data_IF_774916321862
#
_entry.id   IF_774916321862
#
_cell.length_a   1.000
_cell.length_b   1.000
_cell.length_c   1.000
_cell.angle_alpha   90.00
_cell.angle_beta   90.00
_cell.angle_gamma   90.00
#
_symmetry.space_group_name_H-M   'P 1'
#
loop_
_entity.id
_entity.type
_entity.pdbx_description
1 polymer ?
#
# COMPACT_ATOMS: atom_id res chain seq x y z
N UNK A 1 24.84 -9.03 1.05
CA UNK A 1 24.35 -9.55 2.29
C UNK A 1 23.57 -11.25 1.98
N UNK A 2 23.73 -12.00 1.55
CA UNK A 2 23.80 -13.76 1.37
C UNK A 2 22.17 -13.93 1.82
N UNK A 3 21.30 -14.33 1.10
CA UNK A 3 19.90 -14.66 1.35
C UNK A 3 20.15 -15.88 2.11
N UNK A 4 19.08 -16.22 2.77
CA UNK A 4 19.13 -17.70 3.85
C UNK A 4 17.15 -17.67 3.12
N UNK A 5 17.53 -18.25 2.01
CA UNK A 5 16.01 -19.04 2.18
C UNK A 5 15.93 -19.93 3.10
N UNK A 6 14.64 -19.70 3.88
CA UNK A 6 14.43 -20.22 5.10
C UNK A 6 13.31 -21.19 4.52
N UNK A 7 13.65 -22.62 3.74
CA UNK A 7 12.84 -23.28 4.32
C UNK A 7 12.42 -24.04 5.52
N UNK A 8 10.87 -23.77 5.86
CA UNK A 8 10.83 -24.20 7.32
C UNK A 8 11.73 -24.84 8.34
N UNK A 9 11.93 -23.56 8.86
CA UNK A 9 11.79 -23.70 10.60
C UNK A 9 11.31 -23.25 11.17
N UNK A 10 10.34 -23.66 12.33
CA UNK A 10 9.81 -23.41 13.13
C UNK A 10 10.15 -22.42 14.30
N UNK A 11 9.75 -21.59 14.28
CA UNK A 11 9.75 -20.48 15.41
C UNK A 11 9.27 -21.26 16.79
N UNK A 12 9.57 -20.32 17.81
CA UNK A 12 9.34 -21.11 18.96
C UNK A 12 7.83 -20.97 18.99
N UNK A 13 6.79 -21.59 19.41
CA UNK A 13 5.36 -21.94 18.90
C UNK A 13 4.62 -21.30 20.38
N UNK A 14 5.11 -20.83 21.22
CA UNK A 14 4.80 -20.06 22.10
C UNK A 14 4.09 -19.22 21.76
N UNK A 15 4.42 -18.00 21.30
CA UNK A 15 3.69 -16.90 21.20
C UNK A 15 2.96 -16.83 19.78
N UNK A 16 3.20 -17.50 19.13
CA UNK A 16 1.83 -17.50 18.03
C UNK A 16 0.66 -18.10 18.40
N UNK A 17 0.85 -19.54 19.43
CA UNK A 17 0.33 -20.42 19.70
C UNK A 17 -0.85 -19.28 20.78
N UNK A 18 -0.37 -18.12 21.56
CA UNK A 18 -1.17 -17.78 22.54
C UNK A 18 -1.93 -16.14 21.50
N UNK A 19 -0.97 -15.91 20.81
CA UNK A 19 -2.16 -15.01 19.91
C UNK A 19 -3.49 -15.51 19.11
N UNK A 20 -2.93 -16.96 18.51
CA UNK A 20 -4.31 -17.36 17.79
C UNK A 20 -5.28 -18.07 18.77
N UNK A 21 -4.83 -18.18 19.56
CA UNK A 21 -6.04 -19.02 20.90
C UNK A 21 -7.07 -17.78 20.93
N UNK A 22 -6.58 -16.85 21.36
CA UNK A 22 -7.57 -15.85 21.26
C UNK A 22 -8.56 -15.21 20.21
N UNK A 23 -7.67 -14.83 19.13
CA UNK A 23 -8.01 -14.75 17.83
C UNK A 23 -8.95 -15.48 16.96
N UNK A 24 -9.06 -17.10 17.30
CA UNK A 24 -9.97 -17.88 16.90
C UNK A 24 -11.01 -17.61 17.73
N UNK A 25 -11.43 -17.82 19.17
CA UNK A 25 -12.49 -17.37 20.03
C UNK A 25 -13.45 -16.14 19.43
N UNK A 26 -12.27 -14.83 19.11
CA UNK A 26 -13.10 -13.67 18.31
C UNK A 26 -13.68 -14.14 17.32
N UNK A 27 -13.09 -14.70 16.22
CA UNK A 27 -13.49 -14.53 14.82
C UNK A 27 -14.88 -15.76 14.88
N UNK A 28 -14.68 -16.87 15.54
CA UNK A 28 -16.07 -17.64 16.09
C UNK A 28 -17.14 -17.20 16.40
N UNK A 29 -16.88 -15.60 17.58
CA UNK A 29 -18.00 -14.69 17.65
C UNK A 29 -18.41 -13.59 16.52
N UNK A 30 -17.70 -13.36 15.67
CA UNK A 30 -17.62 -12.35 14.75
C UNK A 30 -18.23 -12.93 13.53
N UNK A 31 -18.10 -14.17 13.29
CA UNK A 31 -18.62 -14.70 12.18
C UNK A 31 -20.27 -14.51 12.33
N UNK A 32 -20.39 -14.94 13.35
CA UNK A 32 -21.98 -15.44 13.47
C UNK A 32 -22.84 -13.80 13.25
N UNK A 33 -22.55 -12.65 13.58
CA UNK A 33 -22.81 -11.58 13.19
C UNK A 33 -22.98 -10.92 11.77
N UNK A 34 -21.84 -11.29 11.15
CA UNK A 34 -21.40 -10.99 9.72
C UNK A 34 -22.93 -11.61 8.84
N UNK A 35 -23.14 -12.15 9.09
CA UNK A 35 -24.49 -13.51 8.11
C UNK A 35 -25.71 -12.57 8.33
N UNK A 36 -25.95 -11.35 8.56
CA UNK A 36 -27.47 -10.63 8.76
C UNK A 36 -27.65 -9.91 8.00
N UNK A 37 -28.39 -9.17 6.87
CA UNK A 37 -28.48 -8.06 5.95
C UNK A 37 -28.95 -7.16 6.84
N UNK A 38 -27.93 -6.02 6.87
CA UNK A 38 -28.54 -4.99 7.01
C UNK A 38 -29.75 -4.50 6.82
N UNK A 39 -30.66 -4.65 7.99
CA UNK A 39 -32.11 -3.85 8.14
C UNK A 39 -32.14 -2.73 7.98
N UNK A 40 -32.65 -1.75 7.44
CA UNK A 40 -32.50 -0.25 6.89
C UNK A 40 -33.02 0.14 8.64
N UNK A 41 -32.45 0.94 9.40
CA UNK A 41 -32.91 1.63 10.35
C UNK A 41 -34.17 2.60 9.91
N UNK A 42 -35.29 2.42 10.34
CA UNK A 42 -36.30 3.63 9.85
C UNK A 42 -36.30 4.49 11.42
N UNK A 43 -35.90 5.54 10.60
CA UNK A 43 -36.30 7.14 11.61
C UNK A 43 -37.49 7.41 12.69
N UNK A 44 -37.11 7.34 13.94
CA UNK A 44 -38.68 7.62 14.93
C UNK A 44 -39.25 8.58 14.38
N UNK A 45 -40.39 8.66 14.52
CA UNK A 45 -40.92 9.84 14.61
C UNK A 45 -41.10 11.16 15.40
N UNK A 46 -40.54 12.48 15.22
CA UNK A 46 -41.15 13.56 15.89
C UNK A 46 -42.28 13.87 16.35
N UNK A 47 -42.84 13.83 17.57
CA UNK A 47 -43.96 14.04 18.03
C UNK A 47 -44.42 15.64 17.79
N UNK A 48 -46.00 16.40 18.10
CA UNK A 48 -46.49 17.48 17.91
C UNK A 48 -46.06 18.77 18.70
N UNK A 49 -45.52 19.51 17.57
CA UNK A 49 -46.47 20.78 18.75
C UNK A 49 -47.32 21.72 16.96
N UNK A 50 -48.28 22.28 17.57
CA UNK A 50 -49.69 23.01 16.97
C UNK A 50 -48.68 24.40 16.51
N UNK A 51 -49.33 24.81 15.52
CA UNK A 51 -49.13 26.60 15.51
C UNK A 51 -49.41 27.26 13.95
N UNK A 52 -50.86 27.24 13.82
CA UNK A 52 -51.10 28.32 13.10
C UNK A 52 -50.38 28.94 11.31
N UNK A 53 -51.52 28.89 10.43
CA UNK A 53 -52.05 30.14 9.16
C UNK A 53 -50.35 30.60 8.11
N UNK A 54 -51.92 30.05 7.26
CA UNK A 54 -52.11 30.61 6.35
C UNK A 54 -51.30 30.17 4.51
N UNK A 55 -52.76 29.89 4.29
CA UNK A 55 -53.36 30.47 2.79
C UNK A 55 -52.52 30.45 1.43
N UNK A 56 -53.05 30.35 0.23
CA UNK A 56 -52.60 30.52 -1.46
C UNK A 56 -51.56 29.76 -1.90
N UNK A 57 -51.43 29.20 -3.11
CA UNK A 57 -52.94 28.66 -3.78
C UNK A 57 -52.58 28.26 -5.25
N UNK A 58 -53.06 27.86 -6.01
CA UNK A 58 -53.06 27.74 -7.66
C UNK A 58 -52.15 26.91 -8.37
N UNK A 59 -52.52 25.61 -8.68
CA UNK A 59 -52.74 25.76 -10.08
C UNK A 59 -51.51 25.40 -11.08
N UNK A 60 -51.56 24.27 -11.79
CA UNK A 60 -52.21 23.56 -12.96
C UNK A 60 -51.57 23.53 -14.11
N UNK A 61 -50.85 22.57 -14.75
CA UNK A 61 -51.29 22.38 -16.48
C UNK A 61 -49.87 23.20 -17.29
N UNK A 62 -49.49 22.55 -18.54
CA UNK A 62 -49.76 21.62 -19.19
C UNK A 62 -48.69 21.51 -20.44
N UNK A 63 -48.27 20.49 -21.01
CA UNK A 63 -48.09 20.25 -22.80
C UNK A 63 -47.08 21.14 -22.94
N UNK A 64 -46.15 20.23 -24.26
CA UNK A 64 -46.65 19.89 -24.90
C UNK A 64 -45.23 19.06 -25.61
N UNK A 65 -45.30 17.75 -26.17
CA UNK A 65 -45.26 17.78 -27.73
C UNK A 65 -44.25 18.39 -28.62
N UNK A 66 -43.32 17.30 -29.33
CA UNK A 66 -43.60 16.55 -30.40
C UNK A 66 -42.15 16.90 -31.30
N UNK A 67 -41.71 15.94 -32.44
CA UNK A 67 -42.10 14.64 -33.06
C UNK A 67 -40.22 14.62 -34.04
N UNK A 68 -40.19 13.56 -33.93
CA UNK A 68 -40.54 12.18 -34.80
C UNK A 68 -39.43 12.09 -36.05
N UNK A 69 -38.74 11.25 -36.15
CA UNK A 69 -38.79 10.45 -37.64
C UNK A 69 -37.22 9.75 -37.91
N UNK A 70 -37.08 8.24 -38.30
CA UNK A 70 -38.21 7.40 -38.25
C UNK A 70 -37.45 6.00 -39.06
N UNK A 71 -38.07 5.17 -38.77
CA UNK A 71 -38.05 3.75 -40.17
C UNK A 71 -36.98 3.32 -40.52
N UNK A 72 -36.63 1.89 -40.26
CA UNK A 72 -37.27 0.69 -40.63
C UNK A 72 -36.36 -0.84 -40.54
N UNK A 73 -37.89 -1.69 -40.14
CA UNK A 73 -37.24 -3.29 -40.41
C UNK A 73 -37.76 -3.50 -41.56
N UNK A 74 -36.64 -4.73 -41.89
CA UNK A 74 -37.47 -6.14 -42.49
C UNK A 74 -36.40 -7.18 -42.27
N UNK A 75 -37.20 -8.77 -41.80
CA UNK A 75 -36.52 -9.82 -41.54
C UNK A 75 -37.01 -10.62 -43.54
N UNK A 76 -36.25 -11.20 -43.64
CA UNK A 76 -36.11 -12.68 -44.42
C UNK A 76 -35.78 -13.66 -44.13
N UNK A 77 -36.44 -14.64 -44.74
CA UNK A 77 -36.24 -16.34 -43.90
C UNK A 77 -35.40 -17.49 -45.02
N UNK A 78 -35.03 -17.91 -44.64
CA UNK A 78 -34.61 -19.49 -45.31
C UNK A 78 -33.97 -20.90 -44.62
N UNK A 79 -34.44 -21.39 -44.31
CA UNK A 79 -35.14 -22.58 -45.20
C UNK A 79 -33.83 -24.15 -44.91
N UNK A 80 -34.11 -24.97 -44.08
CA UNK A 80 -33.78 -25.87 -44.25
C UNK A 80 -33.08 -26.98 -45.32
N UNK A 81 -32.30 -28.45 -45.23
CA UNK A 81 -32.76 -29.66 -45.45
C UNK A 81 -32.55 -30.48 -44.55
N UNK A 82 -33.40 -31.80 -45.01
CA UNK A 82 -33.54 -33.07 -44.14
C UNK A 82 -32.42 -34.29 -44.20
N UNK A 83 -32.52 -34.89 -43.30
CA UNK A 83 -32.24 -36.05 -42.99
C UNK A 83 -31.67 -37.03 -44.27
N UNK A 84 -30.52 -37.95 -44.12
CA UNK A 84 -30.53 -39.46 -44.37
C UNK A 84 -30.35 -40.15 -42.69
N UNK A 85 -31.40 -41.21 -42.78
CA UNK A 85 -31.55 -42.58 -41.99
C UNK A 85 -30.77 -43.16 -42.08
N UNK A 86 -29.74 -44.12 -41.34
CA UNK A 86 -29.19 -45.85 -40.79
C UNK A 86 -29.32 -45.72 -39.96
N UNK A 87 -30.02 -47.18 -39.94
CA UNK A 87 -30.12 -47.91 -38.63
C UNK A 87 -29.46 -48.87 -38.56
N UNK A 88 -28.69 -49.54 -37.18
CA UNK A 88 -28.97 -50.88 -36.93
C UNK A 88 -28.09 -51.01 -35.45
N UNK A 89 -28.98 -51.14 -34.37
CA UNK A 89 -28.79 -52.54 -32.95
C UNK A 89 -27.13 -52.90 -32.98
N UNK A 90 -26.73 -52.37 -31.62
CA UNK A 90 -26.88 -53.75 -30.52
C UNK A 90 -26.36 -53.44 -29.10
N UNK A 91 -26.81 -53.86 -27.84
CA UNK A 91 -26.42 -53.67 -27.13
C UNK A 91 -25.04 -54.04 -26.35
N UNK A 92 -24.77 -53.07 -25.79
CA UNK A 92 -24.13 -53.99 -24.30
C UNK A 92 -23.97 -52.86 -23.05
N UNK A 93 -24.44 -53.04 -21.68
CA UNK A 93 -23.94 -53.05 -20.60
C UNK A 93 -23.18 -51.95 -20.01
N UNK A 94 -24.17 -51.24 -19.30
CA UNK A 94 -23.59 -50.97 -17.84
C UNK A 94 -22.00 -50.50 -17.16
N UNK A 95 -21.29 -49.39 -17.61
CA UNK A 95 -20.51 -49.19 -16.73
C UNK A 95 -21.01 -47.21 -16.25
N UNK A 96 -22.46 -46.76 -15.53
CA UNK A 96 -22.21 -45.65 -14.47
C UNK A 96 -21.05 -45.78 -14.08
N UNK A 97 -19.84 -45.32 -14.01
CA UNK A 97 -19.04 -44.43 -13.20
C UNK A 97 -19.62 -43.22 -12.82
N UNK A 98 -20.33 -43.56 -11.33
CA UNK A 98 -20.24 -42.63 -10.17
C UNK A 98 -19.05 -42.22 -10.17
N UNK A 99 -18.15 -41.59 -10.67
CA UNK A 99 -17.34 -40.59 -10.28
C UNK A 99 -18.13 -39.57 -8.99
N UNK A 100 -17.64 -40.35 -7.78
CA UNK A 100 -17.89 -39.76 -6.37
C UNK A 100 -16.86 -38.69 -6.71
N UNK A 101 -17.39 -37.55 -6.76
CA UNK A 101 -17.02 -36.49 -6.50
C UNK A 101 -16.77 -35.98 -4.81
N UNK A 102 -15.22 -36.39 -4.40
CA UNK A 102 -15.44 -37.07 -3.13
C UNK A 102 -15.54 -35.15 -2.41
N UNK A 103 -16.64 -35.32 -1.20
CA UNK A 103 -17.57 -34.18 -1.02
C UNK A 103 -16.16 -34.03 -0.14
N UNK A 104 -15.53 -32.07 -0.65
CA UNK A 104 -14.72 -32.06 -0.59
C UNK A 104 -15.42 -31.32 0.78
N UNK A 105 -14.21 -31.80 2.11
CA UNK A 105 -14.89 -30.69 3.34
C UNK A 105 -14.57 -29.46 3.19
N UNK A 106 -15.82 -28.17 3.35
CA UNK A 106 -15.48 -27.45 3.29
C UNK A 106 -14.76 -26.47 3.35
N UNK A 107 -13.95 -26.27 3.03
CA UNK A 107 -12.67 -25.43 3.52
C UNK A 107 -13.09 -23.92 4.26
N UNK A 108 -12.24 -23.57 5.08
CA UNK A 108 -12.90 -21.74 5.49
C UNK A 108 -13.65 -21.13 4.76
N UNK A 109 -14.36 -20.47 5.31
CA UNK A 109 -15.15 -19.71 4.17
C UNK A 109 -14.01 -18.24 4.45
N UNK A 110 -14.25 -17.48 2.93
CA UNK A 110 -13.58 -15.87 3.35
C UNK A 110 -13.77 -14.91 4.39
N UNK A 111 -15.22 -15.62 4.80
CA UNK A 111 -15.53 -14.67 6.39
C UNK A 111 -14.97 -14.96 7.36
N UNK A 112 -14.54 -16.32 7.60
CA UNK A 112 -13.88 -16.77 8.78
C UNK A 112 -12.21 -16.11 8.57
N UNK A 113 -11.84 -16.12 7.39
CA UNK A 113 -10.30 -15.94 6.89
C UNK A 113 -10.16 -14.11 7.44
N UNK A 114 -11.01 -13.49 7.01
CA UNK A 114 -10.90 -12.38 7.05
C UNK A 114 -11.44 -11.86 8.73
N UNK A 115 -12.47 -12.51 9.34
CA UNK A 115 -13.09 -12.25 10.66
C UNK A 115 -11.29 -12.71 11.68
N UNK A 116 -10.47 -13.51 11.38
CA UNK A 116 -9.27 -13.88 12.10
C UNK A 116 -8.74 -13.00 11.86
N UNK A 117 -8.27 -12.26 10.41
CA UNK A 117 -7.36 -11.42 10.48
C UNK A 117 -7.38 -9.93 11.09
N UNK A 118 -8.84 -9.53 11.13
CA UNK A 118 -8.93 -8.15 12.26
C UNK A 118 -8.44 -8.83 13.47
N UNK A 119 -9.16 -10.21 14.05
CA UNK A 119 -8.59 -10.65 15.40
C UNK A 119 -6.99 -10.48 15.60
N UNK A 120 -6.30 -10.72 14.54
CA UNK A 120 -5.10 -10.29 14.43
C UNK A 120 -4.32 -9.69 14.53
N UNK A 121 -5.10 -8.38 14.56
CA UNK A 121 -5.16 -6.55 14.61
C UNK A 121 -4.54 -5.94 13.73
N UNK A 122 -5.06 -7.12 12.31
CA UNK A 122 -5.19 -5.92 10.50
C UNK A 122 -6.22 -5.27 11.05
N UNK A 123 -6.33 -4.45 10.03
CA UNK A 123 -7.32 -2.89 9.93
C UNK A 123 -8.17 -3.69 8.35
N UNK A 124 -7.85 -4.39 7.72
CA UNK A 124 -7.93 -4.95 6.71
C UNK A 124 -7.72 -6.44 5.77
N UNK A 125 -8.91 -7.05 5.33
CA UNK A 125 -8.67 -8.72 5.18
C UNK A 125 -8.99 -8.35 3.92
N UNK A 126 -8.69 -9.34 2.85
CA UNK A 126 -9.46 -9.58 1.55
C UNK A 126 -8.74 -10.90 0.99
N UNK A 127 -9.45 -11.18 -0.29
CA UNK A 127 -8.85 -12.24 -1.02
C UNK A 127 -8.91 -12.30 -1.92
N UNK A 128 -8.15 -12.39 -2.70
CA UNK A 128 -7.79 -12.88 -4.13
C UNK A 128 -7.25 -13.87 -4.84
N UNK A 129 -7.91 -14.34 -6.22
CA UNK A 129 -6.82 -15.60 -6.77
C UNK A 129 -5.19 -15.21 -6.90
N UNK A 130 -5.08 -16.53 -6.48
CA UNK A 130 -3.31 -16.98 -6.84
C UNK A 130 -3.25 -16.84 -8.20
N UNK A 131 -3.06 -15.54 -9.13
CA UNK A 131 -3.13 -15.58 -10.50
C UNK A 131 -2.37 -14.10 -10.24
N UNK A 132 -2.02 -13.95 -11.85
CA UNK A 132 -1.53 -13.05 -11.95
C UNK A 132 -2.50 -11.72 -12.17
N UNK A 133 -2.51 -10.27 -11.53
CA UNK A 133 -3.27 -9.78 -11.75
C UNK A 133 -3.20 -8.41 -12.66
N UNK A 134 -4.44 -8.35 -13.30
CA UNK A 134 -4.61 -7.67 -14.67
C UNK A 134 -3.30 -6.16 -14.85
N UNK A 135 -3.15 -5.48 -13.41
CA UNK A 135 -1.99 -4.32 -13.74
C UNK A 135 -0.57 -5.20 -13.80
N UNK A 136 -0.22 -6.37 -13.32
CA UNK A 136 0.82 -6.94 -12.85
C UNK A 136 1.61 -7.01 -14.51
N UNK A 137 0.75 -6.86 -15.74
CA UNK A 137 2.27 -7.12 -16.81
C UNK A 137 3.26 -5.46 -16.93
N UNK A 138 2.63 -4.14 -16.25
CA UNK A 138 3.32 -3.07 -16.25
C UNK A 138 5.13 -3.72 -15.80
N UNK A 139 5.30 -4.35 -15.10
CA UNK A 139 6.37 -4.28 -13.92
C UNK A 139 7.44 -4.33 -15.15
N UNK A 140 7.61 -5.35 -16.52
CA UNK A 140 8.34 -5.44 -17.35
C UNK A 140 8.80 -4.23 -18.05
N UNK A 141 7.42 -3.51 -18.56
CA UNK A 141 8.04 -2.61 -19.35
C UNK A 141 8.41 -1.27 -18.19
N UNK A 142 8.13 -1.16 -17.21
CA UNK A 142 8.62 -0.26 -16.17
C UNK A 142 10.31 -0.58 -15.97
N UNK A 143 10.28 -1.89 -15.51
CA UNK A 143 11.72 -2.14 -15.68
C UNK A 143 12.95 -1.85 -17.15
N UNK A 144 12.26 -2.11 -18.51
CA UNK A 144 12.49 -2.03 -19.03
C UNK A 144 13.14 -0.79 -19.73
N UNK A 145 12.31 0.32 -19.52
CA UNK A 145 12.44 1.93 -19.16
C UNK A 145 13.56 2.82 -18.09
N UNK A 146 13.91 1.34 -17.10
CA UNK A 146 14.93 1.71 -16.39
C UNK A 146 14.39 2.43 -14.98
N UNK A 147 13.60 2.41 -14.65
CA UNK A 147 12.48 3.14 -13.75
C UNK A 147 13.02 2.32 -12.14
N UNK A 148 13.72 1.35 -12.38
CA UNK A 148 13.79 0.60 -11.03
C UNK A 148 15.31 1.45 -10.91
N UNK A 149 15.73 2.22 -11.53
CA UNK A 149 17.30 2.96 -11.13
C UNK A 149 18.35 1.76 -10.60
N UNK A 150 18.76 2.06 -9.28
CA UNK A 150 20.01 0.82 -8.67
C UNK A 150 18.95 -0.12 -8.02
N UNK A 151 17.94 -0.45 -8.42
CA UNK A 151 17.16 -1.50 -7.30
C UNK A 151 17.12 -2.82 -8.23
N UNK A 152 18.33 -3.24 -8.08
CA UNK A 152 18.23 -4.81 -9.10
C UNK A 152 17.66 -5.88 -8.52
N UNK A 153 17.22 -5.48 -7.25
CA UNK A 153 16.80 -7.19 -6.73
C UNK A 153 14.91 -7.54 -7.47
N UNK A 154 14.21 -6.04 -8.34
CA UNK A 154 13.40 -5.66 -8.79
C UNK A 154 13.55 -6.51 -10.35
N UNK A 155 14.74 -6.40 -11.31
CA UNK A 155 15.11 -7.28 -11.84
C UNK A 155 15.19 -9.19 -11.22
N UNK A 156 15.18 -9.34 -10.49
CA UNK A 156 15.28 -10.93 -10.34
C UNK A 156 14.04 -11.40 -9.71
N UNK A 157 13.36 -12.31 -10.44
CA UNK A 157 12.31 -13.31 -10.69
C UNK A 157 10.65 -12.57 -10.95
N UNK A 158 11.96 -11.88 -12.03
CA UNK A 158 10.46 -10.34 -12.39
C UNK A 158 9.15 -11.54 -12.27
N UNK A 159 9.16 -12.60 -13.53
CA UNK A 159 8.17 -13.79 -12.92
C UNK A 159 7.47 -14.33 -12.03
N UNK A 160 8.27 -14.70 -11.10
CA UNK A 160 7.76 -14.67 -9.92
C UNK A 160 6.84 -13.44 -9.05
N UNK A 161 6.97 -12.41 -9.59
CA UNK A 161 6.37 -10.89 -9.00
C UNK A 161 5.34 -11.10 -9.42
N UNK A 162 4.92 -11.22 -10.94
CA UNK A 162 3.84 -11.26 -11.97
C UNK A 162 3.11 -12.40 -11.27
N UNK A 163 3.40 -13.51 -11.09
CA UNK A 163 2.87 -14.29 -10.82
C UNK A 163 2.95 -15.06 -9.59
N UNK A 164 2.08 -15.13 -8.40
CA UNK A 164 2.17 -15.99 -7.12
C UNK A 164 2.19 -16.98 -7.44
N UNK A 165 1.81 -17.75 -8.33
CA UNK A 165 2.14 -19.32 -8.36
C UNK A 165 3.23 -20.07 -8.75
N UNK A 166 4.16 -18.88 -8.77
CA UNK A 166 5.45 -19.01 -9.40
C UNK A 166 6.25 -18.95 -7.68
N UNK A 167 5.69 -18.25 -6.62
CA UNK A 167 6.36 -18.30 -5.25
C UNK A 167 5.87 -19.14 -4.55
N UNK A 168 4.50 -20.14 -5.01
CA UNK A 168 4.19 -20.72 -3.70
C UNK A 168 3.53 -22.47 -5.18
N UNK A 169 4.41 -23.12 -4.50
CA UNK A 169 3.40 -24.28 -5.82
C UNK A 169 1.93 -24.55 -5.23
N UNK A 170 0.94 -24.68 -6.27
CA UNK A 170 -0.18 -25.03 -5.91
C UNK A 170 -0.63 -23.62 -5.25
N UNK A 171 -0.64 -22.63 -5.21
CA UNK A 171 -1.17 -21.49 -4.89
C UNK A 171 -2.61 -21.00 -5.80
N UNK A 172 -3.57 -21.08 -4.69
CA UNK A 172 -5.01 -20.96 -4.95
C UNK A 172 -5.38 -19.88 -4.70
N UNK A 173 -5.00 -19.40 -3.82
CA UNK A 173 -5.50 -18.12 -2.83
C UNK A 173 -4.39 -16.80 -2.31
N UNK A 174 -5.18 -15.50 -2.30
CA UNK A 174 -3.86 -14.74 -1.52
C UNK A 174 -4.70 -14.11 -0.51
N UNK A 175 -4.15 -14.22 0.91
CA UNK A 175 -5.47 -13.67 2.34
C UNK A 175 -3.88 -12.32 1.74
N UNK A 176 -4.84 -11.23 1.08
CA UNK A 176 -3.97 -9.85 1.26
C UNK A 176 -4.46 -9.19 2.55
N UNK A 177 -4.08 -8.35 3.35
CA UNK A 177 -4.11 -7.85 4.66
C UNK A 177 -3.36 -6.37 4.80
N UNK A 178 -4.15 -5.31 5.40
CA UNK A 178 -3.56 -4.35 5.83
C UNK A 178 -3.90 -3.36 6.90
N UNK A 179 -2.55 -2.67 7.60
CA UNK A 179 -2.38 -2.28 9.01
C UNK A 179 -2.20 -0.86 8.34
N UNK A 180 -3.25 0.29 9.04
CA UNK A 180 -3.03 1.36 9.41
C UNK A 180 -2.13 1.98 10.24
N UNK A 181 -1.22 2.87 10.29
CA UNK A 181 -0.21 2.75 10.51
C UNK A 181 -0.29 4.60 11.29
N UNK A 182 -1.50 4.96 10.55
CA UNK A 182 -1.89 6.50 11.55
C UNK A 182 -1.18 7.83 11.48
N UNK A 183 -0.16 8.60 10.62
CA UNK A 183 0.47 9.16 10.87
C UNK A 183 0.74 10.38 12.08
N UNK A 184 -0.91 10.82 12.36
CA UNK A 184 -0.84 11.35 13.38
C UNK A 184 -0.68 12.95 12.65
N UNK A 185 -0.77 14.45 13.18
CA UNK A 185 -0.55 15.31 12.66
C UNK A 185 1.01 15.59 12.38
N UNK A 186 1.34 16.37 11.06
CA UNK A 186 2.97 16.84 11.02
C UNK A 186 2.93 17.97 12.38
N UNK A 187 4.33 17.81 12.86
CA UNK A 187 5.02 19.02 13.20
C UNK A 187 5.41 19.89 12.55
N UNK A 188 5.11 21.17 12.64
CA UNK A 188 5.58 22.04 12.03
C UNK A 188 7.29 22.08 11.29
N UNK A 189 8.02 21.77 10.12
CA UNK A 189 9.28 21.88 10.08
C UNK A 189 9.87 23.24 10.45
N UNK A 190 10.35 22.73 11.64
CA UNK A 190 11.39 24.16 11.99
C UNK A 190 12.80 24.13 11.31
N UNK A 191 13.19 25.03 11.48
CA UNK A 191 14.72 25.86 10.94
C UNK A 191 15.70 24.46 11.57
N UNK A 192 16.23 23.83 10.67
CA UNK A 192 17.54 22.91 11.28
C UNK A 192 16.84 21.48 11.67
N UNK A 193 15.57 21.36 11.35
CA UNK A 193 15.20 19.92 11.54
C UNK A 193 14.85 19.26 10.27
N UNK A 194 15.21 17.87 10.29
CA UNK A 194 14.89 16.99 9.19
C UNK A 194 12.98 16.12 9.11
N UNK A 195 13.01 15.93 7.79
CA UNK A 195 11.48 14.89 7.38
C UNK A 195 12.04 13.78 7.50
N UNK A 196 10.96 12.89 8.10
CA UNK A 196 11.60 11.54 7.83
C UNK A 196 9.90 11.27 7.54
N UNK A 197 9.74 10.07 6.63
CA UNK A 197 8.57 9.50 6.18
C UNK A 197 8.13 8.99 7.12
N UNK A 198 6.16 9.02 7.19
CA UNK A 198 5.87 8.44 8.36
C UNK A 198 5.68 7.36 8.88
N UNK A 199 5.80 6.45 8.06
CA UNK A 199 5.71 5.14 8.24
C UNK A 199 7.00 4.30 8.83
N UNK A 200 8.15 5.39 9.02
CA UNK A 200 9.22 4.63 9.72
C UNK A 200 10.24 4.51 10.61
N UNK A 201 9.67 5.90 11.36
CA UNK A 201 9.95 6.35 12.57
C UNK A 201 9.94 5.56 13.87
N UNK A 202 9.17 4.57 13.58
CA UNK A 202 8.94 3.46 14.72
C UNK A 202 9.58 1.85 15.03
N UNK A 203 8.96 0.91 15.61
CA UNK A 203 9.18 -0.32 15.22
C UNK A 203 9.27 -0.47 13.79
N UNK A 204 10.24 -1.65 13.12
CA UNK A 204 10.36 -2.06 11.44
C UNK A 204 8.44 -3.06 11.06
N UNK A 205 7.91 -2.00 10.30
CA UNK A 205 6.69 -2.92 10.00
C UNK A 205 6.93 -4.22 9.84
N UNK A 206 8.04 -4.54 8.99
CA UNK A 206 8.16 -5.93 8.87
C UNK A 206 8.23 -6.96 9.52
N UNK A 207 8.41 -6.77 10.56
CA UNK A 207 8.33 -7.95 11.86
C UNK A 207 7.32 -7.69 12.30
N UNK A 208 6.46 -6.32 12.80
CA UNK A 208 5.19 -6.23 13.18
C UNK A 208 4.33 -7.05 12.29
N UNK A 209 4.30 -6.70 11.23
CA UNK A 209 3.55 -7.59 10.17
C UNK A 209 3.21 -9.58 10.02
N UNK A 210 4.97 -9.39 9.82
CA UNK A 210 5.39 -10.62 10.07
C UNK A 210 5.14 -11.92 11.03
N UNK A 211 5.06 -11.08 12.22
CA UNK A 211 4.62 -12.00 13.47
C UNK A 211 2.88 -12.21 13.28
N UNK A 212 2.05 -11.13 12.76
CA UNK A 212 0.71 -11.31 12.27
C UNK A 212 0.54 -12.16 11.27
N UNK A 213 1.33 -12.46 10.51
CA UNK A 213 0.73 -13.60 8.58
C UNK A 213 1.21 -14.60 9.34
N UNK A 214 2.50 -14.82 10.00
CA UNK A 214 2.57 -16.24 10.48
C UNK A 214 1.40 -16.69 11.52
N UNK A 215 0.94 -15.98 12.27
CA UNK A 215 -0.05 -16.07 12.92
C UNK A 215 -1.57 -16.52 12.30
N UNK A 216 -1.78 -15.72 11.37
CA UNK A 216 -2.28 -16.19 10.54
C UNK A 216 -2.61 -17.37 9.45
N UNK A 217 -1.05 -17.49 8.90
CA UNK A 217 -1.11 -18.98 8.28
C UNK A 217 -1.27 -20.08 9.33
N UNK A 218 -0.87 -19.76 10.36
CA UNK A 218 -0.92 -20.86 11.45
C UNK A 218 -2.50 -21.16 11.92
N UNK A 219 -3.39 -19.77 11.67
CA UNK A 219 -4.86 -20.39 11.95
C UNK A 219 -5.66 -20.79 10.82
N UNK A 220 -5.11 -20.81 9.54
CA UNK A 220 -5.49 -21.29 8.24
C UNK A 220 -5.62 -22.59 8.15
N UNK A 221 -4.45 -23.30 8.94
CA UNK A 221 -4.64 -24.79 9.48
C UNK A 221 -5.63 -24.89 10.16
N UNK A 222 -4.99 -24.54 11.38
CA UNK A 222 -6.62 -24.59 12.42
C UNK A 222 -7.89 -24.79 11.83
N UNK A 223 -8.26 -23.60 10.92
CA UNK A 223 -9.79 -23.52 10.53
C UNK A 223 -9.89 -24.69 9.51
N UNK A 224 -8.91 -24.82 8.73
CA UNK A 224 -8.90 -25.84 7.49
C UNK A 224 -9.00 -27.17 8.54
N UNK A 225 -8.58 -27.77 9.28
CA UNK A 225 -8.68 -28.85 10.33
C UNK A 225 -7.71 -29.83 9.35
N UNK A 226 -6.57 -29.34 9.05
CA UNK A 226 -5.61 -29.84 7.68
C UNK A 226 -4.36 -29.15 7.83
N UNK A 227 -2.89 -29.65 7.29
CA UNK A 227 -2.04 -29.23 7.10
C UNK A 227 -2.59 -28.28 6.10
N UNK A 228 -1.92 -27.11 5.82
CA UNK A 228 -1.90 -25.59 4.65
C UNK A 228 -0.60 -25.40 3.98
N UNK A 229 -0.19 -25.51 2.77
CA UNK A 229 0.94 -24.62 2.79
C UNK A 229 0.62 -23.50 2.36
N UNK A 230 1.39 -22.44 2.76
CA UNK A 230 1.17 -21.09 2.61
C UNK A 230 2.68 -20.47 2.99
N UNK A 231 2.84 -18.83 2.38
CA UNK A 231 3.44 -18.47 2.07
C UNK A 231 3.26 -16.88 2.73
N UNK A 232 4.15 -16.03 3.40
CA UNK A 232 3.58 -14.56 4.12
C UNK A 232 4.93 -13.98 3.37
N UNK A 233 4.45 -12.60 2.89
CA UNK A 233 5.15 -11.81 2.54
C UNK A 233 4.69 -10.18 3.02
N UNK A 234 5.88 -9.27 3.15
CA UNK A 234 5.89 -7.93 3.38
C UNK A 234 7.51 -7.55 2.79
N UNK A 235 6.58 -6.39 1.74
CA UNK A 235 7.94 -5.83 1.22
C UNK A 235 8.88 -6.16 0.09
N UNK A 236 9.56 -7.52 1.06
CA UNK A 236 10.62 -8.17 0.50
C UNK A 236 10.54 -9.43 -0.03
N UNK A 237 9.45 -9.48 -0.61
CA UNK A 237 9.36 -10.74 -1.50
C UNK A 237 9.16 -10.08 -2.98
N UNK A 238 8.73 -11.24 -3.73
CA UNK A 238 8.81 -11.42 -4.85
C UNK A 238 7.15 -11.50 -5.34
N UNK A 239 6.27 -10.58 -5.02
CA UNK A 239 4.90 -10.33 -5.04
C UNK A 239 4.57 -8.66 -5.69
N UNK A 240 3.76 -8.97 -6.07
CA UNK A 240 3.21 -7.31 -5.78
C UNK A 240 2.41 -7.01 -5.32
N UNK A 241 2.07 -6.51 -3.88
CA UNK A 241 1.19 -6.67 -2.80
C UNK A 241 0.33 -5.70 -2.97
N UNK A 242 0.44 -4.32 -3.58
CA UNK A 242 -0.19 -3.61 -4.16
C UNK A 242 -1.49 -4.12 -4.99
N UNK A 243 -1.14 -4.45 -6.17
CA UNK A 243 -1.75 -5.15 -6.98
C UNK A 243 -2.57 -5.85 -6.20
N UNK A 244 -2.00 -7.38 -5.90
CA UNK A 244 -2.86 -8.60 -5.10
C UNK A 244 -3.82 -7.45 -4.12
N UNK A 245 -3.82 -6.52 -3.07
CA UNK A 245 -4.35 -6.20 -1.86
C UNK A 245 -5.44 -5.44 -3.41
N UNK A 246 -5.81 -4.49 -4.30
CA UNK A 246 -6.47 -4.24 -5.26
C UNK A 246 -7.39 -4.98 -5.37
N UNK A 247 -7.21 -6.15 -6.06
CA UNK A 247 -7.71 -7.31 -6.80
C UNK A 247 -8.53 -8.18 -5.65
N UNK A 248 -7.80 -7.94 -3.83
CA UNK A 248 -8.35 -8.64 -3.05
C UNK A 248 -9.86 -7.02 -2.72
N UNK A 249 -9.93 -6.53 -3.17
CA UNK A 249 -11.30 -5.37 -2.63
C UNK A 249 -10.32 -4.53 -1.47
N UNK A 250 -9.25 -4.62 -1.36
CA UNK A 250 -8.69 -3.24 -0.11
C UNK A 250 -8.68 -2.21 -0.79
N UNK A 251 -9.31 -1.53 -1.67
CA UNK A 251 -8.76 -0.56 -2.31
C UNK A 251 -8.21 -0.64 -3.71
N UNK A 252 -8.01 0.67 -4.39
CA UNK A 252 -7.54 0.56 -5.53
C UNK A 252 -6.08 1.08 -5.93
N UNK A 253 -5.74 1.19 -7.00
CA UNK A 253 -3.65 1.57 -7.09
C UNK A 253 -4.14 3.13 -7.53
N UNK A 254 -3.92 3.88 -7.14
CA UNK A 254 -4.35 5.72 -7.70
C UNK A 254 -3.00 6.19 -7.98
N UNK A 255 -3.12 7.04 -8.77
CA UNK A 255 -2.21 7.79 -9.92
C UNK A 255 -0.98 7.94 -9.29
N UNK A 256 -0.61 8.26 -7.69
CA UNK A 256 0.58 8.33 -7.16
C UNK A 256 0.96 6.95 -7.18
N UNK A 257 0.68 5.40 -7.54
CA UNK A 257 0.87 4.50 -7.65
C UNK A 257 0.60 3.69 -5.70
N UNK A 258 0.77 4.27 -4.95
CA UNK A 258 -0.34 4.04 -3.61
C UNK A 258 -1.39 3.38 -3.94
N UNK A 259 -1.31 2.13 -2.91
CA UNK A 259 -3.13 1.32 -2.72
C UNK A 259 -3.70 2.69 -1.25
N UNK A 260 -5.04 2.95 -2.23
CA UNK A 260 -6.05 3.77 -1.49
C UNK A 260 -7.26 3.20 -1.10
N UNK A 261 -7.57 3.00 0.30
CA UNK A 261 -8.34 2.74 0.90
C UNK A 261 -10.07 3.87 0.71
N UNK A 262 -10.88 3.71 0.29
CA UNK A 262 -11.95 4.90 0.54
C UNK A 262 -11.56 5.79 1.68
N UNK A 263 -12.09 5.10 3.09
CA UNK A 263 -11.97 5.19 4.12
C UNK A 263 -10.93 5.66 4.93
N UNK A 264 -9.73 5.00 4.59
CA UNK A 264 -8.66 4.90 5.25
C UNK A 264 -7.58 5.14 4.93
N UNK A 265 -7.27 5.86 3.87
CA UNK A 265 -6.55 6.40 3.12
C UNK A 265 -5.42 5.49 2.10
N UNK A 266 -4.24 5.83 1.63
CA UNK A 266 -3.15 5.47 1.55
C UNK A 266 -1.95 4.97 2.82
N UNK A 267 -2.14 5.22 3.82
CA UNK A 267 -1.36 5.51 4.90
C UNK A 267 -1.45 3.81 5.63
N UNK A 268 -1.65 2.80 4.66
CA UNK A 268 -1.34 1.48 5.00
C UNK A 268 -0.09 0.70 4.87
N UNK A 269 0.30 -0.04 5.80
CA UNK A 269 1.04 -1.16 5.48
C UNK A 269 0.87 -2.37 4.92
N UNK A 270 0.84 -2.98 3.99
CA UNK A 270 0.42 -4.32 3.25
C UNK A 270 1.11 -5.36 3.82
N UNK A 271 0.14 -6.34 3.89
CA UNK A 271 1.06 -7.58 3.52
C UNK A 271 0.36 -8.90 2.87
N UNK A 272 1.03 -9.78 2.10
CA UNK A 272 0.17 -10.46 1.26
C UNK A 272 0.16 -12.18 1.83
N UNK A 273 -0.35 -13.36 2.65
CA UNK A 273 -0.37 -14.60 2.43
C UNK A 273 -0.93 -15.24 1.28
N UNK A 274 -0.22 -16.04 0.58
CA UNK A 274 -0.55 -17.25 -0.38
C UNK A 274 -0.86 -18.69 0.14
N UNK A 275 -1.69 -19.29 -0.36
CA UNK A 275 -2.14 -20.21 0.16
C UNK A 275 -2.73 -21.47 -0.42
N UNK A 276 -2.67 -22.38 -0.41
CA UNK A 276 -3.15 -23.62 -0.98
C UNK A 276 -4.45 -23.82 -1.09
N UNK A 277 -5.33 -23.39 -0.10
CA UNK A 277 -6.48 -23.26 0.03
C UNK A 277 -6.82 -22.38 -1.20
N UNK A 278 -8.32 -23.02 -1.52
CA UNK A 278 -9.19 -22.40 -2.54
C UNK A 278 -10.55 -21.23 -1.79
N UNK A 279 -10.22 -20.06 -2.00
CA UNK A 279 -10.89 -19.30 -0.78
C UNK A 279 -11.84 -18.59 -2.34
N UNK A 280 -13.23 -18.27 -1.56
CA UNK A 280 -13.55 -17.38 -2.43
C UNK A 280 -13.01 -16.39 -2.19
N UNK A 281 -13.10 -15.52 -3.67
CA UNK A 281 -12.56 -14.44 -3.87
C UNK A 281 -13.25 -13.04 -3.63
N UNK A 282 -13.03 -11.83 -2.98
CA UNK A 282 -13.40 -10.59 -2.96
C UNK A 282 -13.49 -10.01 -4.33
N UNK A 283 -14.62 -9.13 -4.15
CA UNK A 283 -15.00 -8.11 -5.53
C UNK A 283 -13.73 -6.79 -5.73
N UNK A 284 -12.64 -6.52 -6.76
CA UNK A 284 -11.83 -5.50 -6.39
C UNK A 284 -12.36 -3.96 -6.73
N UNK A 285 -12.03 -2.67 -5.61
CA UNK A 285 -12.86 -1.90 -5.19
C UNK A 285 -12.35 -0.99 -7.30
N UNK A 286 -13.23 -0.30 -7.60
CA UNK A 286 -12.92 0.05 -8.45
C UNK A 286 -11.89 2.00 -8.77
N UNK A 287 -11.83 2.50 -9.32
CA UNK A 287 -10.35 3.71 -9.23
C UNK A 287 -11.80 5.01 -8.97
N UNK A 288 -11.23 5.41 -7.76
CA UNK A 288 -11.58 7.04 -6.99
C UNK A 288 -11.28 7.80 -7.62
N UNK A 289 -9.42 8.15 -8.24
CA UNK A 289 -9.25 9.17 -8.94
C UNK A 289 -9.35 10.13 -9.49
N UNK A 290 -10.79 9.57 -10.60
CA UNK A 290 -11.28 10.42 -11.22
C UNK A 290 -10.59 11.44 -11.81
N UNK A 291 -10.63 12.78 -12.33
CA UNK A 291 -10.10 13.75 -12.88
C UNK A 291 -8.72 14.20 -11.97
N UNK A 292 -9.03 13.79 -10.81
CA UNK A 292 -7.72 14.56 -9.61
C UNK A 292 -6.58 14.16 -10.42
N UNK A 293 -5.49 15.01 -10.08
CA UNK A 293 -4.10 15.24 -10.52
C UNK A 293 -2.87 15.75 -8.88
N UNK A 294 -4.00 16.41 -8.08
CA UNK A 294 -2.76 16.64 -7.21
C UNK A 294 -1.56 16.02 -7.01
N UNK A 295 -1.82 14.42 -6.93
CA UNK A 295 -0.44 14.23 -6.63
C UNK A 295 0.83 14.21 -7.56
N UNK A 296 0.27 14.29 -8.48
CA UNK A 296 1.23 14.58 -10.20
C UNK A 296 1.74 15.71 -10.24
N UNK A 297 0.69 16.77 -9.69
CA UNK A 297 1.40 18.27 -9.63
C UNK A 297 2.05 18.56 -8.51
N UNK A 298 1.88 18.26 -6.93
CA UNK A 298 2.44 18.41 -6.20
C UNK A 298 4.13 17.61 -5.81
N UNK A 299 4.09 16.84 -7.04
CA UNK A 299 5.64 15.86 -7.53
C UNK A 299 6.99 16.83 -7.80
N UNK A 300 7.27 17.18 -6.24
CA UNK A 300 8.30 18.90 -7.30
C UNK A 300 9.41 18.06 -7.97
N UNK A 301 9.39 16.62 -8.36
CA UNK A 301 10.34 16.02 -9.24
C UNK A 301 9.90 15.95 -10.47
N UNK A 302 8.74 15.76 -10.66
CA UNK A 302 7.90 15.14 -11.78
C UNK A 302 8.15 13.69 -11.50
N UNK A 303 8.48 12.89 -10.58
CA UNK A 303 8.52 11.68 -10.54
C UNK A 303 8.08 10.65 -11.50
N UNK A 304 6.02 10.99 -11.32
CA UNK A 304 5.19 10.77 -11.95
C UNK A 304 5.40 10.74 -13.65
N UNK A 305 5.75 10.10 -14.49
CA UNK A 305 5.92 10.19 -15.69
C UNK A 305 4.50 10.66 -16.15
N UNK A 306 3.39 10.02 -16.36
CA UNK A 306 2.51 9.94 -16.39
C UNK A 306 1.77 8.99 -15.35
N UNK A 307 0.00 9.35 -15.20
CA UNK A 307 -0.98 8.69 -14.10
C UNK A 307 -1.00 7.39 -13.83
N UNK A 308 -0.19 7.06 -12.69
CA UNK A 308 0.17 5.12 -12.56
C UNK A 308 1.42 5.16 -13.21
N UNK A 309 2.08 5.62 -13.43
CA UNK A 309 3.45 5.67 -13.69
C UNK A 309 4.79 6.74 -12.58
N UNK A 310 5.59 5.48 -12.58
CA UNK A 310 6.27 6.53 -11.45
C UNK A 310 8.01 5.79 -11.56
N UNK A 311 8.47 7.20 -12.17
CA UNK A 311 9.85 6.81 -12.47
C UNK A 311 10.81 7.05 -11.16
N UNK A 312 11.31 5.89 -10.47
CA UNK A 312 11.94 5.97 -9.36
C UNK A 312 13.22 6.53 -9.05
N UNK A 313 14.16 6.73 -10.35
CA UNK A 313 15.21 7.17 -10.17
C UNK A 313 15.42 9.14 -10.06
N UNK A 314 13.57 9.51 -10.14
CA UNK A 314 13.16 10.88 -9.75
C UNK A 314 12.62 10.89 -8.55
N UNK A 315 12.29 9.86 -7.87
CA UNK A 315 11.41 9.77 -6.86
C UNK A 315 12.00 10.18 -5.18
N UNK A 316 11.56 11.15 -4.82
CA UNK A 316 12.57 11.59 -3.18
C UNK A 316 12.66 10.56 -2.41
N UNK A 317 11.33 9.54 -2.22
CA UNK A 317 11.73 8.47 -1.64
C UNK A 317 12.78 7.66 -2.45
N UNK A 318 12.45 7.12 -3.29
CA UNK A 318 14.00 6.10 -3.28
C UNK A 318 14.98 7.21 -3.43
N UNK A 319 15.50 8.38 -3.81
CA UNK A 319 16.21 8.88 -3.33
C UNK A 319 17.24 8.85 -2.44
N UNK A 320 16.49 9.23 -1.22
CA UNK A 320 16.81 8.92 0.53
C UNK A 320 16.99 7.84 0.42
N UNK A 321 16.04 6.51 0.12
CA UNK A 321 16.12 5.26 0.75
C UNK A 321 17.19 4.54 0.05
N UNK A 322 17.05 4.11 -1.08
CA UNK A 322 17.42 3.13 -1.90
C UNK A 322 19.08 3.47 -2.80
N UNK A 323 18.96 5.18 -3.66
CA UNK A 323 19.62 5.16 -4.57
C UNK A 323 21.49 5.58 -3.19
N UNK A 324 22.08 4.86 -3.97
CA UNK A 324 24.00 4.60 -3.50
C UNK A 324 24.70 5.38 -4.15
N UNK A 325 24.18 6.20 -4.95
CA UNK A 325 25.14 7.03 -5.86
C UNK A 325 24.85 9.00 -4.81
N UNK A 326 25.49 9.71 -5.85
CA UNK A 326 25.33 11.41 -5.16
C UNK A 326 23.88 11.94 -5.75
N UNK A 327 23.33 12.34 -4.68
CA UNK A 327 21.83 12.61 -5.33
C UNK A 327 22.19 13.68 -6.51
N UNK A 328 21.55 13.40 -7.82
CA UNK A 328 21.64 14.80 -8.76
C UNK A 328 21.05 15.91 -8.25
N UNK A 329 22.32 16.99 -8.70
CA UNK A 329 22.07 18.64 -8.39
C UNK A 329 20.54 19.07 -8.40
N UNK A 330 20.11 18.70 -9.86
CA UNK A 330 18.28 19.10 -10.28
C UNK A 330 17.73 18.52 -8.85
N UNK A 331 17.94 17.82 -8.24
CA UNK A 331 16.88 17.28 -7.16
C UNK A 331 16.72 17.92 -5.94
N UNK A 332 18.23 17.71 -5.37
CA UNK A 332 19.12 18.37 -4.29
C UNK A 332 17.90 19.64 -3.39
N UNK A 333 17.51 20.77 -4.63
CA UNK A 333 16.90 21.68 -4.00
C UNK A 333 14.86 21.37 -3.62
N UNK A 334 14.92 20.30 -4.54
CA UNK A 334 13.36 19.32 -4.19
C UNK A 334 13.78 18.64 -3.37
N UNK A 335 14.84 17.73 -2.61
CA UNK A 335 14.19 17.22 -1.64
C UNK A 335 14.15 17.95 -0.16
N UNK A 336 14.10 19.36 0.04
CA UNK A 336 13.26 20.24 1.11
C UNK A 336 14.15 19.77 2.16
N UNK A 337 13.77 19.63 3.33
CA UNK A 337 13.98 18.84 5.04
C UNK A 337 14.37 17.51 4.50
N UNK A 338 13.68 16.76 3.59
CA UNK A 338 13.19 15.16 4.32
C UNK A 338 14.55 14.46 3.82
N UNK A 339 15.17 13.48 5.35
CA UNK A 339 16.36 12.73 5.12
C UNK A 339 16.36 11.62 4.96
N UNK A 340 14.28 10.94 4.82
CA UNK A 340 14.32 9.29 4.69
C UNK A 340 12.92 9.52 4.23
N UNK A 341 12.52 9.30 2.87
CA UNK A 341 11.19 8.65 2.35
C UNK A 341 10.84 10.35 2.07
N UNK A 342 9.47 9.95 1.56
CA UNK A 342 8.89 11.60 1.06
C UNK A 342 7.33 10.91 0.93
N UNK A 343 6.47 11.39 1.32
CA UNK A 343 4.67 11.63 1.78
C UNK A 343 4.13 12.51 1.19
N UNK A 344 4.95 13.51 0.30
CA UNK A 344 4.23 14.65 -0.22
C UNK A 344 2.69 14.28 -1.19
N UNK A 345 3.39 12.87 -2.01
CA UNK A 345 1.96 12.54 -2.95
C UNK A 345 0.61 12.19 -2.24
N UNK A 346 1.32 11.57 -1.29
CA UNK A 346 -0.01 11.14 -0.25
C UNK A 346 -0.65 11.96 0.56
N UNK A 347 0.25 13.34 1.35
CA UNK A 347 -0.50 14.32 1.69
C UNK A 347 -1.18 14.95 1.25
N UNK A 348 -0.64 14.95 -0.08
CA UNK A 348 -1.94 15.76 -1.01
C UNK A 348 -3.17 15.27 -1.08
N UNK A 349 -3.19 13.96 -1.18
CA UNK A 349 -3.83 13.17 -1.82
C UNK A 349 -5.50 13.39 -0.73
N UNK A 350 -6.84 13.79 -1.35
CA UNK A 350 -7.94 14.32 -0.93
C UNK A 350 -8.78 12.97 -0.12
N UNK A 351 -8.34 11.44 -0.38
CA UNK A 351 -8.34 10.57 0.34
C UNK A 351 -7.81 10.00 1.83
N UNK A 352 -6.45 11.16 2.11
CA UNK A 352 -5.41 11.05 3.24
C UNK A 352 -5.58 12.57 4.14
N UNK A 353 -6.84 13.56 3.59
CA UNK A 353 -7.46 14.50 4.40
C UNK A 353 -7.94 14.34 6.32
N UNK A 354 -7.64 14.52 7.18
CA UNK A 354 -7.79 14.10 8.41
C UNK A 354 -9.02 14.30 8.38
N UNK A 355 -9.96 15.05 8.24
CA UNK A 355 -11.51 15.38 8.28
C UNK A 355 -12.13 14.42 7.58
N UNK A 356 -11.68 14.06 6.59
CA UNK A 356 -12.31 12.49 5.89
C UNK A 356 -11.64 10.58 6.09
N UNK A 357 -10.61 10.78 6.64
CA UNK A 357 -9.76 9.82 6.71
C UNK A 357 -10.39 9.24 8.14
N UNK A 358 -10.88 8.17 8.40
CA UNK A 358 -10.74 7.03 9.19
C UNK A 358 -9.74 6.26 10.17
N UNK A 359 -9.53 6.54 11.30
CA UNK A 359 -8.72 5.75 11.99
C UNK A 359 -8.79 4.45 13.16
N UNK A 360 -8.98 3.21 12.32
CA UNK A 360 -9.80 1.99 13.62
C UNK A 360 -8.89 2.05 14.76
N UNK A 361 -9.63 1.05 15.86
CA UNK A 361 -8.87 1.19 16.99
C UNK A 361 -7.53 0.19 17.34
N UNK A 362 -6.58 0.82 17.85
CA UNK A 362 -5.28 -0.11 18.00
C UNK A 362 -5.48 -1.24 19.27
N UNK A 363 -6.85 -1.79 19.21
CA UNK A 363 -6.66 -3.05 20.22
C UNK A 363 -5.63 -3.53 20.87
N UNK A 364 -4.37 -4.20 19.46
CA UNK A 364 -3.45 -5.22 20.16
C UNK A 364 -2.08 -4.19 20.29
N UNK A 365 -2.33 -3.07 20.09
CA UNK A 365 -1.16 -1.83 20.72
C UNK A 365 -0.09 -1.93 19.31
N UNK A 366 -0.56 -2.74 18.31
CA UNK A 366 0.02 -2.15 16.98
C UNK A 366 0.71 -1.31 16.53
N UNK A 367 0.15 -0.46 16.62
CA UNK A 367 0.17 1.27 15.78
C UNK A 367 0.79 1.93 16.48
N UNK A 368 0.53 1.50 17.98
CA UNK A 368 1.91 2.24 19.16
C UNK A 368 2.86 1.52 18.94
N UNK A 369 3.84 0.28 18.44
CA UNK A 369 4.50 0.07 18.34
C UNK A 369 5.15 0.56 17.05
N UNK A 370 4.54 1.16 16.52
CA UNK A 370 5.05 1.39 14.97
C UNK A 370 4.63 3.41 14.89
N UNK A 371 4.63 3.81 15.75
CA UNK A 371 4.50 5.16 16.11
C UNK A 371 6.08 5.60 15.84
N UNK A 372 6.19 6.66 15.89
CA UNK A 372 7.76 7.53 15.44
C UNK A 372 8.16 7.85 16.82
N UNK A 373 9.55 7.21 16.80
CA UNK A 373 10.03 7.60 18.34
C UNK A 373 10.48 8.75 18.52
N UNK A 374 10.76 9.56 19.32
CA UNK A 374 10.83 11.06 19.63
C UNK A 374 11.71 12.00 19.11
N UNK A 375 12.70 11.20 19.08
CA UNK A 375 14.26 11.07 18.39
C UNK A 375 14.32 11.37 16.51
N UNK A 376 12.72 10.97 16.08
CA UNK A 376 12.57 10.65 14.53
C UNK A 376 11.78 11.48 13.95
N UNK A 377 10.93 12.26 14.86
CA UNK A 377 9.64 12.97 14.91
C UNK A 377 9.98 13.86 13.98
N UNK A 378 10.71 14.69 14.19
CA UNK A 378 11.72 16.06 13.54
C UNK A 378 13.03 16.47 13.96
N UNK A 379 13.97 14.94 13.37
CA UNK A 379 15.16 15.03 13.95
C UNK A 379 16.16 16.55 13.87
N UNK A 380 16.96 17.13 15.03
CA UNK A 380 18.09 18.10 14.29
C UNK A 380 18.84 17.79 13.44
N UNK A 381 18.88 18.26 12.43
CA UNK A 381 20.19 17.85 11.47
C UNK A 381 21.29 18.46 12.11
N UNK A 382 21.46 19.00 12.67
CA UNK A 382 22.85 18.97 13.76
C UNK A 382 23.45 17.77 14.33
N UNK A 383 22.51 16.64 14.70
CA UNK A 383 22.43 15.84 15.72
C UNK A 383 22.70 14.48 14.74
N UNK A 384 22.07 14.53 13.31
CA UNK A 384 22.23 13.83 12.06
C UNK A 384 23.52 13.63 11.86
N UNK A 385 23.91 14.75 11.13
CA UNK A 385 25.24 15.17 10.66
C UNK A 385 26.73 14.78 11.46
N UNK A 386 26.05 14.95 13.46
CA UNK A 386 27.53 14.78 14.22
C UNK A 386 27.08 12.94 14.10
N UNK A 387 26.21 12.05 13.90
CA UNK A 387 26.19 10.79 14.15
C UNK A 387 27.52 10.31 13.62
N UNK A 388 28.25 9.14 14.31
CA UNK A 388 28.80 8.02 13.85
C UNK A 388 27.97 6.68 13.70
N UNK A 389 28.87 5.62 12.89
CA UNK A 389 28.21 4.61 12.51
C UNK A 389 27.58 3.91 13.97
N UNK A 390 28.19 3.61 15.39
CA UNK A 390 27.64 3.30 16.05
C UNK A 390 26.55 3.75 16.80
N UNK A 391 26.45 5.52 17.06
CA UNK A 391 25.52 5.46 17.35
C UNK A 391 23.74 5.83 16.42
N UNK A 392 24.54 5.51 14.99
CA UNK A 392 23.47 5.57 13.91
C UNK A 392 22.73 4.11 14.31
N UNK A 393 23.82 3.04 14.23
CA UNK A 393 23.23 1.66 14.67
C UNK A 393 22.18 1.36 16.04
N UNK A 394 22.58 2.64 17.33
CA UNK A 394 21.97 2.47 18.09
C UNK A 394 20.78 2.84 17.73
N UNK A 395 20.78 3.96 17.80
CA UNK A 395 19.50 4.92 16.86
C UNK A 395 18.01 4.11 16.25
N UNK A 396 18.61 3.25 15.15
CA UNK A 396 17.77 2.99 14.24
C UNK A 396 17.76 1.18 14.50
N UNK A 397 17.98 0.61 15.90
CA UNK A 397 17.70 -0.23 16.09
C UNK A 397 16.09 -0.61 16.03
N UNK A 398 16.39 -1.73 15.16
CA UNK A 398 14.88 -2.23 15.07
C UNK A 398 13.53 -1.36 14.33
N UNK A 399 13.98 -0.78 13.42
CA UNK A 399 13.14 0.61 12.91
C UNK A 399 14.00 0.06 10.84
N UNK A 400 12.61 0.22 10.14
CA UNK A 400 13.13 0.71 8.79
C UNK A 400 13.82 1.50 8.17
N UNK A 401 14.56 2.30 8.96
CA UNK A 401 15.69 3.46 9.14
C UNK A 401 17.04 2.78 8.62
N UNK A 402 16.79 1.44 9.09
CA UNK A 402 18.74 1.05 8.47
C UNK A 402 18.57 0.86 7.15
N UNK A 403 17.40 0.70 6.42
CA UNK A 403 17.76 0.84 4.67
C UNK A 403 18.28 1.31 4.12
N UNK A 404 18.25 3.14 4.80
CA UNK A 404 19.16 4.05 3.92
C UNK A 404 20.37 3.53 3.92
N UNK A 405 20.92 3.00 5.59
CA UNK A 405 22.59 3.01 6.06
C UNK A 405 22.93 4.43 6.11
N UNK A 406 24.33 4.17 7.21
CA UNK A 406 24.05 5.79 7.95
C UNK A 406 25.23 6.47 6.54
N UNK A 407 26.04 6.08 6.01
CA UNK A 407 26.57 7.23 4.92
C UNK A 407 25.54 7.82 4.17
N UNK A 408 24.52 6.97 3.56
CA UNK A 408 23.09 7.66 2.73
C UNK A 408 22.64 8.62 3.56
N UNK A 409 22.08 8.31 4.55
CA UNK A 409 21.21 9.20 5.22
C UNK A 409 22.43 10.64 6.00
N UNK A 410 23.54 10.66 5.67
CA UNK A 410 24.74 11.63 6.24
C UNK A 410 24.08 12.53 5.24
N UNK A 411 24.27 11.74 3.80
CA UNK A 411 24.43 12.44 2.10
C UNK A 411 22.87 13.39 2.48
N UNK A 412 21.89 12.60 2.89
CA UNK A 412 20.63 13.28 2.55
C UNK A 412 20.41 14.61 3.77
N UNK A 413 20.99 14.23 4.82
CA UNK A 413 21.24 15.23 6.00
C UNK A 413 21.65 16.70 5.31
N UNK A 414 22.70 16.44 5.06
CA UNK A 414 23.88 17.20 4.15
C UNK A 414 22.98 18.14 3.15
N UNK A 415 22.20 17.58 2.28
CA UNK A 415 21.17 18.54 1.22
C UNK A 415 20.22 18.94 2.58
N UNK A 416 19.68 18.26 3.32
CA UNK A 416 18.36 18.59 3.73
C UNK A 416 19.20 20.36 4.64
N UNK A 417 20.29 20.03 5.20
CA UNK A 417 20.88 21.30 5.61
C UNK A 417 21.51 22.39 4.87
N UNK A 418 21.85 22.18 3.72
CA UNK A 418 21.88 22.86 2.68
C UNK A 418 20.35 24.15 2.88
N UNK A 419 19.57 23.27 2.96
CA UNK A 419 17.95 23.84 2.18
C UNK A 419 17.40 24.70 3.53
N UNK A 420 18.24 24.07 4.98
CA UNK A 420 17.12 24.54 6.14
C UNK A 420 17.43 26.36 6.33
N UNK A 421 18.27 26.53 5.35
CA UNK A 421 18.62 28.12 5.76
C UNK A 421 19.33 28.38 7.01
N UNK A 422 19.87 27.77 8.04
CA UNK A 422 20.36 27.52 9.43
C UNK A 422 21.82 27.72 9.22
N UNK A 423 22.61 29.12 9.53
CA UNK A 423 23.52 29.40 9.86
C UNK A 423 24.40 28.05 11.12
N UNK A 424 23.73 27.97 11.95
CA UNK A 424 24.21 27.39 13.30
C UNK A 424 24.64 26.16 12.21
N UNK A 425 24.59 25.00 11.46
CA UNK A 425 25.03 24.16 10.62
C UNK A 425 26.42 24.26 9.90
N UNK A 426 27.02 25.16 9.96
CA UNK A 426 27.92 25.95 8.94
C UNK A 426 28.97 25.16 9.32
N UNK A 427 29.40 25.23 10.59
CA UNK A 427 30.80 24.51 10.84
C UNK A 427 30.92 22.84 10.66
N UNK A 428 29.43 22.03 10.74
CA UNK A 428 29.23 20.93 10.83
C UNK A 428 29.91 20.76 9.29
N UNK A 429 29.22 21.19 8.11
CA UNK A 429 29.09 21.59 7.02
C UNK A 429 30.59 21.68 6.48
N UNK A 430 31.15 22.35 7.12
CA UNK A 430 32.80 22.22 6.76
C UNK A 430 33.39 21.21 6.84
N UNK A 431 33.07 20.65 8.27
CA UNK A 431 33.91 19.28 8.68
C UNK A 431 33.49 18.35 7.76
N UNK A 432 32.50 18.21 7.02
CA UNK A 432 32.10 17.24 6.05
C UNK A 432 32.73 17.44 4.76
N UNK A 433 32.78 18.79 4.37
CA UNK A 433 33.34 19.41 2.68
C UNK A 433 34.73 19.07 2.85
N UNK A 434 35.34 18.87 4.23
CA UNK A 434 36.70 18.76 4.06
C UNK A 434 37.05 16.92 4.44
N UNK A 435 36.02 16.42 5.03
CA UNK A 435 36.31 15.04 4.94
C UNK A 435 37.11 13.87 3.90
N UNK A 436 37.19 12.71 4.40
CA UNK A 436 38.02 11.70 3.47
C UNK A 436 36.84 11.14 2.40
N UNK A 437 35.42 11.31 2.91
CA UNK A 437 34.45 10.44 1.55
C UNK A 437 33.78 11.53 0.82
N UNK A 438 34.25 11.20 -0.23
CA UNK A 438 34.05 12.12 -1.46
C UNK A 438 32.22 12.10 -1.56
N UNK A 439 31.78 11.36 -1.55
CA UNK A 439 30.38 11.87 -1.56
C UNK A 439 30.09 12.49 -0.69
N UNK A 440 30.15 12.41 0.40
CA UNK A 440 29.72 13.32 1.49
C UNK A 440 30.31 14.67 1.42
N UNK A 441 31.76 14.87 1.00
CA UNK A 441 32.49 16.03 0.90
C UNK A 441 31.66 16.74 -0.79
N UNK A 442 31.58 16.33 -0.97
CA UNK A 442 30.88 16.71 -2.75
C UNK A 442 29.34 17.51 -2.18
N UNK A 443 28.40 16.52 -1.00
CA UNK A 443 27.01 17.34 -0.63
C UNK A 443 26.85 17.93 0.49
N UNK A 444 28.38 18.05 0.79
CA UNK A 444 28.55 19.37 2.04
C UNK A 444 28.85 20.39 1.46
N UNK A 445 29.84 20.35 0.58
CA UNK A 445 30.58 21.57 -0.47
C UNK A 445 29.13 22.67 -1.40
N UNK A 446 28.05 21.58 -1.50
CA UNK A 446 26.49 22.16 -2.56
C UNK A 446 26.18 22.73 -1.08
N UNK A 447 25.84 21.86 -0.02
CA UNK A 447 25.15 22.49 1.07
C UNK A 447 25.86 24.05 1.56
N UNK A 448 26.75 23.99 1.62
CA UNK A 448 27.71 25.54 1.93
C UNK A 448 27.35 26.20 1.06
N UNK A 449 27.21 25.85 -0.16
CA UNK A 449 27.03 26.83 -1.59
C UNK A 449 25.16 27.55 -1.22
N UNK A 450 24.75 26.63 -1.08
CA UNK A 450 22.85 26.73 -1.07
C UNK A 450 22.88 27.57 0.87
N UNK A 451 23.54 27.41 1.73
CA UNK A 451 23.09 28.57 2.62
C UNK A 451 23.88 29.86 2.71
N UNK A 452 25.06 29.46 2.17
CA UNK A 452 25.37 31.21 1.86
C UNK A 452 24.48 31.88 0.65
N UNK A 453 23.80 31.50 -0.57
CA UNK A 453 23.09 32.03 -1.25
C UNK A 453 21.57 32.47 -0.58
N UNK A 454 21.18 31.29 0.18
CA UNK A 454 19.74 31.53 0.97
C UNK A 454 19.91 33.10 2.33
N UNK A 455 20.69 32.94 2.59
CA UNK A 455 21.84 33.98 3.58
C UNK A 455 21.73 35.61 3.03
N UNK A 456 22.64 35.59 1.75
CA UNK A 456 22.65 36.88 0.96
C UNK A 456 21.42 37.00 0.25
N UNK A 457 20.44 36.57 0.20
CA UNK A 457 18.90 36.67 0.00
C UNK A 457 18.71 36.96 -1.68
N UNK A 458 19.85 36.60 -2.13
CA UNK A 458 19.67 36.21 -3.71
C UNK A 458 18.93 34.62 -3.50
N UNK A 459 17.52 34.84 -4.01
CA UNK A 459 16.78 34.45 -4.28
C UNK A 459 17.04 33.39 -5.64
N UNK A 460 17.44 32.57 -5.90
CA UNK A 460 18.02 31.67 -7.14
C UNK A 460 16.27 32.06 -7.73
N UNK A 461 16.04 32.06 -9.06
CA UNK A 461 15.07 32.40 -9.84
C UNK A 461 13.63 31.41 -9.54
N UNK A 462 12.91 31.01 -8.89
CA UNK A 462 11.95 30.51 -8.76
C UNK A 462 11.46 29.52 -9.95
N UNK A 463 11.73 28.36 -10.29
CA UNK A 463 11.71 27.20 -10.42
C UNK A 463 10.52 26.47 -10.02
N UNK A 464 9.09 27.33 -9.86
CA UNK A 464 8.16 27.09 -9.62
C UNK A 464 8.11 26.18 -8.29
N UNK A 465 7.43 27.48 -7.80
CA UNK A 465 6.61 27.04 -6.27
C UNK A 465 5.91 28.13 -6.00
N UNK A 466 4.28 28.14 -6.38
CA UNK A 466 3.72 28.30 -5.63
C UNK A 466 2.33 26.96 -5.32
N UNK A 467 2.38 26.64 -4.65
CA UNK A 467 1.05 25.99 -3.66
C UNK A 467 1.20 25.56 -2.33
#
# INVERSE_FOLDING_TARGET
MQRRDLTHHPPSFGRAACLLRGALACAALDAGRLGRPDRARREPAAGRCDGDRRTRGRRRARNGERAASGRGASHLSARLPRAARGERDLAASSALEVSGAAAQEPGPSGSQVKALALALGFDLAGVAPAAPAPTSSFLREWLARGFAGEMEWLNRRVEARIDPRRVLEHARSVVAVALVYDPGLRPPAGRGRGGVARYAGGEDYHDVLRERLRALGAGLEALAQRAVRWRAYVDTGPVLERALAAQAGLGWVGKNTCLIHRELGSYLFLGALLTDLDLPADTPEPDHCGSCRACLDACPTQAFVEPHVLDATRCLSYLTIESRSAIPERFREAQGDLVFGCDLCQEVCPFNLRERRRVPQDRLGLRARLAPRTEWVAPSLGWLLSLDEAAWRAATRRSALRRAKHRFLLRNALVAAGNSADPALRPLLERHAAGADPLLAEHARWALGRLSSLESGQRPTPGGRAF
#
